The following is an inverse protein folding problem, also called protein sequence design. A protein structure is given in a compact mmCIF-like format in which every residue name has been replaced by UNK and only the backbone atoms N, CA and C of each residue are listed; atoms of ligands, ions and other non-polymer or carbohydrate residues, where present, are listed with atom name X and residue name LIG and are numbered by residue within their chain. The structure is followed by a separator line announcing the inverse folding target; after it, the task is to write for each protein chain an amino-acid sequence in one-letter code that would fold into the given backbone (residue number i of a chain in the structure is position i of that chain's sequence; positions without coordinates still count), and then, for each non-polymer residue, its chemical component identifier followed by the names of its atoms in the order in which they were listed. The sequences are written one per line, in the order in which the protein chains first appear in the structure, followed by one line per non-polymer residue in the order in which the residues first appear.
data_IF_384893563040
#
_entry.id   IF_384893563040
#
_cell.length_a   1.000
_cell.length_b   1.000
_cell.length_c   1.000
_cell.angle_alpha   90.00
_cell.angle_beta   90.00
_cell.angle_gamma   90.00
#
_symmetry.space_group_name_H-M   'P 1'
#
loop_
_entity.id
_entity.type
_entity.pdbx_description
1 polymer ?
#
# COMPACT_ATOMS: atom_id res chain seq x y z
N UNK A 1 38.76 1.09 17.43
CA UNK A 1 39.25 0.18 16.24
C UNK A 1 39.04 0.52 14.87
N UNK A 2 39.82 0.69 13.84
CA UNK A 2 39.75 1.36 12.63
C UNK A 2 38.97 -0.31 11.81
N UNK A 3 37.62 -0.20 11.26
CA UNK A 3 37.38 -1.34 10.65
C UNK A 3 38.14 -1.13 9.38
N UNK A 4 39.17 -1.95 8.57
CA UNK A 4 39.86 -2.13 7.05
C UNK A 4 38.27 -2.30 6.51
N UNK A 5 38.53 -1.53 4.95
CA UNK A 5 37.65 -1.88 3.87
C UNK A 5 37.46 -3.06 3.82
N UNK A 6 38.30 -3.82 4.00
CA UNK A 6 38.63 -5.44 3.42
C UNK A 6 37.65 -6.35 4.30
N UNK A 7 37.28 -6.07 6.16
CA UNK A 7 36.35 -6.66 6.45
C UNK A 7 35.16 -6.49 6.04
N UNK A 8 34.65 -5.21 5.52
CA UNK A 8 33.38 -5.21 5.19
C UNK A 8 32.78 -5.91 3.63
N UNK A 9 33.95 -6.39 3.11
CA UNK A 9 33.86 -6.99 1.91
C UNK A 9 33.92 -8.57 2.24
N UNK A 10 34.29 -8.61 3.27
CA UNK A 10 34.20 -10.32 3.80
C UNK A 10 33.03 -10.51 4.02
N UNK A 11 32.54 -10.04 4.91
CA UNK A 11 31.08 -9.42 5.07
C UNK A 11 29.96 -9.81 4.38
N UNK A 12 30.08 -9.03 3.29
CA UNK A 12 29.38 -9.09 1.86
C UNK A 12 29.14 -10.48 1.37
N UNK A 13 30.64 -11.47 1.25
CA UNK A 13 30.64 -12.08 0.84
C UNK A 13 30.29 -13.18 1.48
N UNK A 14 30.14 -13.24 2.48
CA UNK A 14 29.96 -14.79 3.41
C UNK A 14 28.54 -14.74 3.40
N UNK A 15 27.64 -14.03 3.38
CA UNK A 15 26.29 -13.10 3.06
C UNK A 15 25.64 -14.13 1.89
N UNK A 16 26.41 -14.24 1.26
CA UNK A 16 25.86 -14.58 -0.01
C UNK A 16 26.21 -16.58 -0.44
N UNK A 17 26.80 -17.02 0.51
CA UNK A 17 26.89 -18.47 0.49
C UNK A 17 25.88 -19.25 1.70
N UNK A 18 26.09 -18.32 2.36
CA UNK A 18 25.00 -19.27 3.92
C UNK A 18 23.59 -19.98 3.35
N UNK A 19 23.16 -20.93 4.12
CA UNK A 19 22.32 -22.07 3.76
C UNK A 19 20.92 -21.32 4.20
N UNK A 20 20.22 -21.23 3.76
CA UNK A 20 18.49 -20.37 3.77
C UNK A 20 18.29 -20.90 5.03
N UNK A 21 18.33 -20.00 5.88
CA UNK A 21 17.75 -20.05 7.12
C UNK A 21 16.93 -17.83 7.53
N UNK A 22 16.49 -17.51 7.27
CA UNK A 22 15.60 -16.21 7.34
C UNK A 22 16.28 -15.16 7.44
N UNK A 23 16.29 -14.24 6.74
CA UNK A 23 17.29 -12.87 5.94
C UNK A 23 17.41 -11.86 7.65
N UNK A 24 17.95 -12.45 8.24
CA UNK A 24 18.09 -11.77 9.31
C UNK A 24 19.24 -12.02 9.97
N UNK A 25 20.14 -11.02 9.17
CA UNK A 25 21.92 -11.02 10.03
C UNK A 25 21.60 -10.26 11.33
N UNK A 26 21.88 -10.87 12.08
CA UNK A 26 22.27 -10.49 13.50
C UNK A 26 23.49 -10.38 13.66
N UNK A 27 24.29 -8.81 13.75
CA UNK A 27 25.02 -7.94 13.69
C UNK A 27 25.63 -8.09 15.04
N UNK A 28 25.22 -7.94 16.09
CA UNK A 28 25.73 -8.18 17.40
C UNK A 28 24.94 -7.91 18.97
N UNK A 29 25.74 -7.20 19.65
CA UNK A 29 24.42 -7.32 20.99
C UNK A 29 25.06 -6.01 21.69
N UNK A 30 24.22 -5.05 21.41
CA UNK A 30 24.24 -3.65 21.70
C UNK A 30 23.36 -3.47 22.53
N UNK A 31 24.17 -2.75 23.87
CA UNK A 31 23.68 -2.39 25.13
C UNK A 31 22.40 -3.62 25.81
N UNK A 32 23.08 -4.96 25.63
CA UNK A 32 22.20 -6.35 26.10
C UNK A 32 20.62 -6.20 25.12
N UNK A 33 20.90 -5.71 24.09
CA UNK A 33 19.77 -5.73 22.60
C UNK A 33 20.32 -6.97 21.71
N UNK A 34 19.88 -7.96 21.24
CA UNK A 34 19.99 -8.92 20.48
C UNK A 34 19.95 -8.10 18.87
N UNK A 35 21.07 -7.29 18.37
CA UNK A 35 20.66 -6.44 16.86
C UNK A 35 20.81 -7.26 15.59
N UNK A 36 19.33 -7.41 15.04
CA UNK A 36 19.17 -7.47 13.11
C UNK A 36 19.48 -6.38 12.37
N UNK A 37 20.32 -6.73 11.12
CA UNK A 37 19.82 -5.65 10.08
C UNK A 37 19.27 -6.60 8.68
N UNK A 38 17.71 -5.80 8.20
CA UNK A 38 17.26 -6.47 7.14
C UNK A 38 17.56 -4.82 6.01
N UNK A 39 17.10 -6.05 4.93
CA UNK A 39 17.21 -4.92 3.73
C UNK A 39 16.31 -5.21 3.14
N UNK A 40 16.09 -4.49 1.69
CA UNK A 40 15.07 -4.51 0.99
C UNK A 40 15.55 -3.46 -0.29
N UNK A 41 15.61 -4.10 -1.76
CA UNK A 41 15.78 -3.30 -2.87
C UNK A 41 15.01 -3.55 -3.41
N UNK A 42 13.99 -2.68 -4.32
CA UNK A 42 13.34 -3.43 -5.49
C UNK A 42 13.40 -2.07 -6.63
N UNK A 43 13.90 -2.86 -7.80
CA UNK A 43 13.85 -2.42 -8.72
C UNK A 43 12.33 -2.52 -9.91
N UNK A 44 11.89 -1.91 -10.61
CA UNK A 44 10.79 -1.41 -11.27
C UNK A 44 11.09 -1.01 -12.81
N UNK A 45 10.30 -2.07 -13.46
CA UNK A 45 10.61 -1.37 -15.06
C UNK A 45 9.13 -1.15 -15.95
N UNK A 46 8.27 -0.54 -16.35
CA UNK A 46 6.79 -0.86 -16.58
C UNK A 46 6.90 -0.22 -18.42
N UNK A 47 5.78 -0.72 -18.83
CA UNK A 47 5.35 -0.51 -19.87
C UNK A 47 4.16 -0.06 -20.46
N UNK A 48 3.92 1.33 -20.72
CA UNK A 48 2.09 1.66 -20.60
C UNK A 48 1.89 1.08 -21.91
N UNK A 49 0.71 1.12 -22.07
CA UNK A 49 -0.07 1.01 -23.60
C UNK A 49 -1.23 1.98 -23.23
N UNK A 50 -1.29 3.38 -23.27
CA UNK A 50 -2.46 4.50 -23.14
C UNK A 50 -3.03 4.54 -23.97
N UNK A 51 -4.26 4.53 -23.64
CA UNK A 51 -5.53 5.14 -24.00
C UNK A 51 -6.06 6.47 -24.69
N UNK A 52 -6.51 7.09 -23.75
CA UNK A 52 -6.87 9.17 -24.18
C UNK A 52 -5.99 9.44 -23.37
N UNK A 53 -5.51 9.35 -21.84
CA UNK A 53 -4.59 9.70 -21.19
C UNK A 53 -3.50 9.09 -21.32
N UNK A 54 -2.00 10.20 -22.03
CA UNK A 54 -0.43 8.85 -21.38
C UNK A 54 -0.35 9.50 -20.03
N UNK A 55 -0.07 7.76 -19.30
CA UNK A 55 -0.17 7.25 -18.16
C UNK A 55 1.24 7.75 -17.28
N UNK A 56 2.66 8.05 -18.28
CA UNK A 56 3.74 9.07 -17.87
C UNK A 56 3.96 9.88 -17.50
N UNK A 57 2.44 10.59 -17.56
CA UNK A 57 2.48 12.02 -17.88
C UNK A 57 3.46 13.03 -18.63
N UNK A 58 3.70 12.08 -19.80
CA UNK A 58 3.84 13.02 -21.10
C UNK A 58 3.25 13.98 -21.38
N UNK A 59 3.25 15.00 -22.31
CA UNK A 59 2.57 16.17 -22.81
C UNK A 59 3.28 15.99 -24.38
N UNK A 60 2.24 14.81 -25.22
CA UNK A 60 2.40 15.20 -26.94
C UNK A 60 2.91 13.52 -27.36
N UNK A 61 2.64 13.67 -28.72
CA UNK A 61 2.86 12.74 -28.93
C UNK A 61 4.40 11.80 -29.06
N UNK A 62 5.23 12.38 -28.02
CA UNK A 62 6.59 11.59 -28.07
C UNK A 62 7.21 11.32 -26.77
N UNK A 63 6.03 11.16 -25.94
CA UNK A 63 5.87 10.26 -24.45
C UNK A 63 6.37 9.21 -24.21
N UNK A 64 7.54 8.67 -24.01
CA UNK A 64 8.21 7.39 -23.93
C UNK A 64 7.41 6.50 -23.30
N UNK A 65 6.76 5.45 -23.94
CA UNK A 65 5.68 4.48 -23.48
C UNK A 65 6.52 3.53 -22.06
N UNK A 66 7.42 3.95 -21.67
CA UNK A 66 8.23 2.85 -20.65
C UNK A 66 8.31 4.20 -19.29
N UNK A 67 8.68 3.76 -18.16
CA UNK A 67 8.92 3.99 -16.83
C UNK A 67 10.19 3.00 -16.01
N UNK A 68 11.30 3.53 -15.60
CA UNK A 68 11.46 2.66 -14.62
C UNK A 68 12.54 3.43 -13.56
N UNK A 69 12.82 2.39 -12.28
CA UNK A 69 13.15 3.56 -11.09
C UNK A 69 13.90 2.51 -10.14
N UNK A 70 14.23 3.03 -9.33
CA UNK A 70 14.33 1.95 -7.74
C UNK A 70 13.24 2.46 -7.11
N UNK A 71 12.16 1.62 -6.41
CA UNK A 71 11.40 1.87 -6.04
C UNK A 71 11.20 1.45 -4.31
N UNK A 72 12.18 1.25 -4.64
CA UNK A 72 12.72 0.83 -2.66
C UNK A 72 13.97 0.49 -2.48
N UNK A 73 14.87 1.43 -1.52
CA UNK A 73 16.08 0.71 -0.70
C UNK A 73 15.73 1.11 0.46
N UNK A 74 15.41 -0.23 1.30
CA UNK A 74 15.21 0.12 2.32
C UNK A 74 16.05 -0.66 3.51
N UNK A 75 16.43 0.21 4.51
CA UNK A 75 17.29 -0.43 5.68
C UNK A 75 16.87 -0.56 6.57
N UNK A 76 16.89 -1.13 7.40
CA UNK A 76 15.60 -1.47 8.73
C UNK A 76 16.39 -2.43 9.50
N UNK A 77 17.18 -1.60 10.80
CA UNK A 77 17.46 -2.30 12.35
C UNK A 77 16.78 -2.56 12.93
N UNK A 78 16.52 -4.03 13.92
CA UNK A 78 15.86 -4.09 14.73
C UNK A 78 16.67 -4.47 15.75
N UNK A 79 16.00 -4.35 17.11
CA UNK A 79 16.25 -5.02 18.55
C UNK A 79 15.65 -5.68 19.47
N UNK A 80 15.84 -6.82 19.83
CA UNK A 80 15.01 -7.30 21.12
C UNK A 80 16.02 -6.94 21.97
N UNK A 81 15.47 -6.09 23.09
CA UNK A 81 16.05 -6.31 24.45
C UNK A 81 15.31 -6.73 25.30
N UNK A 82 16.64 -6.73 26.72
CA UNK A 82 16.26 -7.58 28.16
C UNK A 82 14.36 -6.93 28.22
N UNK A 83 13.60 -7.83 28.99
CA UNK A 83 12.92 -7.32 29.69
C UNK A 83 11.45 -7.30 28.68
N UNK A 84 11.49 -7.93 27.53
CA UNK A 84 10.89 -7.76 26.80
C UNK A 84 10.31 -6.60 25.76
N UNK A 85 11.31 -5.52 25.78
CA UNK A 85 11.53 -4.47 24.49
C UNK A 85 12.21 -5.00 23.22
N UNK A 86 11.63 -4.56 22.23
CA UNK A 86 11.49 -4.54 21.12
C UNK A 86 11.57 -3.49 20.52
N UNK A 87 12.35 -2.86 19.42
CA UNK A 87 12.49 -1.56 18.67
C UNK A 87 13.09 -1.72 17.13
N UNK A 88 11.93 -1.00 16.38
CA UNK A 88 12.49 -0.93 14.60
C UNK A 88 12.90 0.45 14.49
N UNK A 89 14.13 0.10 13.44
CA UNK A 89 14.35 1.77 12.95
C UNK A 89 14.69 1.20 11.79
N UNK A 90 13.41 1.86 10.68
CA UNK A 90 13.65 1.74 9.37
C UNK A 90 13.76 2.71 8.56
N UNK A 91 14.47 2.54 7.11
CA UNK A 91 14.65 4.16 6.91
C UNK A 91 14.45 3.67 4.80
N UNK A 92 13.88 4.28 4.12
CA UNK A 92 13.88 3.84 2.77
C UNK A 92 14.48 5.13 1.90
N UNK A 93 15.58 5.40 1.60
CA UNK A 93 16.45 5.90 0.61
C UNK A 93 16.02 6.27 -0.66
N UNK A 94 15.36 4.96 -1.05
CA UNK A 94 14.94 5.74 -2.51
C UNK A 94 14.46 6.91 -2.79
N UNK A 95 14.56 7.59 -4.02
CA UNK A 95 14.11 8.55 -4.48
C UNK A 95 12.89 8.87 -5.56
N UNK A 96 11.71 9.04 -5.44
CA UNK A 96 10.57 8.23 -6.18
C UNK A 96 10.38 9.64 -6.94
N UNK A 97 10.56 10.18 -8.51
CA UNK A 97 10.15 10.87 -9.30
C UNK A 97 8.51 10.95 -9.59
N UNK A 98 7.98 11.69 -9.29
CA UNK A 98 6.87 12.04 -9.07
C UNK A 98 6.26 12.94 -10.55
N UNK A 99 5.42 13.33 -10.86
CA UNK A 99 4.84 13.90 -12.65
C UNK A 99 4.06 14.47 -12.21
N UNK A 100 3.39 15.51 -11.34
CA UNK A 100 1.52 16.71 -11.22
C UNK A 100 1.84 16.70 -12.50
N UNK A 101 0.50 16.52 -13.35
CA UNK A 101 -0.22 17.25 -14.37
C UNK A 101 -1.07 18.12 -14.01
N UNK A 102 -1.10 19.35 -13.45
CA UNK A 102 -2.26 20.53 -13.33
C UNK A 102 -2.34 21.11 -14.55
N UNK A 103 -3.68 20.74 -14.69
CA UNK A 103 -4.28 21.72 -16.29
C UNK A 103 -4.63 23.33 -15.24
N UNK A 104 -4.03 24.27 -15.95
CA UNK A 104 -4.30 25.37 -15.87
C UNK A 104 -5.21 26.33 -16.64
N UNK A 105 -5.58 26.99 -16.70
CA UNK A 105 -6.87 28.44 -17.53
C UNK A 105 -5.86 28.41 -18.65
N UNK A 106 -4.38 28.57 -18.85
CA UNK A 106 -3.56 29.17 -20.03
C UNK A 106 -2.74 28.00 -20.39
N UNK A 107 -2.91 26.85 -19.96
CA UNK A 107 -2.42 25.37 -20.56
C UNK A 107 -2.05 24.27 -19.32
N UNK A 108 -1.03 23.33 -19.57
CA UNK A 108 -0.76 21.95 -18.93
C UNK A 108 1.03 22.63 -18.11
N UNK A 109 0.31 23.03 -16.91
CA UNK A 109 1.57 23.07 -15.83
C UNK A 109 1.79 21.54 -15.34
N UNK A 110 3.68 21.34 -15.52
CA UNK A 110 4.17 19.92 -15.32
C UNK A 110 5.04 20.47 -14.38
N UNK A 111 4.49 19.97 -13.05
CA UNK A 111 5.53 19.79 -11.63
C UNK A 111 6.11 18.44 -11.60
N UNK A 112 7.21 18.82 -11.57
CA UNK A 112 8.12 17.30 -11.09
C UNK A 112 8.40 17.49 -9.77
N UNK A 113 7.54 16.34 -8.56
CA UNK A 113 7.68 16.07 -7.34
C UNK A 113 8.61 14.97 -7.08
N UNK A 114 10.06 15.35 -6.83
CA UNK A 114 11.38 14.32 -6.25
C UNK A 114 10.69 14.36 -4.89
N UNK A 115 10.42 12.89 -4.57
CA UNK A 115 10.32 12.91 -3.09
C UNK A 115 11.90 12.24 -2.50
N UNK A 116 12.35 12.76 -1.32
CA UNK A 116 13.41 11.98 -0.67
C UNK A 116 13.15 11.44 0.01
N UNK A 117 14.11 10.40 0.41
CA UNK A 117 13.90 8.91 1.10
C UNK A 117 13.07 9.65 2.51
N UNK A 118 12.40 8.27 3.40
CA UNK A 118 11.52 8.35 4.35
C UNK A 118 11.86 7.60 5.27
N UNK A 119 11.31 7.92 6.53
CA UNK A 119 11.29 6.78 7.86
C UNK A 119 10.22 5.79 7.75
N UNK A 120 10.63 4.75 7.89
CA UNK A 120 9.57 3.87 7.80
C UNK A 120 9.38 3.37 9.43
N UNK A 121 9.27 2.14 9.66
CA UNK A 121 9.00 2.17 11.21
C UNK A 121 10.06 2.53 12.21
N UNK A 122 9.79 3.67 13.03
CA UNK A 122 10.63 4.00 14.04
C UNK A 122 9.94 3.63 15.23
N UNK A 123 9.78 2.71 16.38
CA UNK A 123 9.30 2.34 17.52
C UNK A 123 9.46 1.86 18.50
N UNK A 124 8.89 1.75 19.61
CA UNK A 124 9.55 1.09 20.76
C UNK A 124 7.97 -0.15 21.14
N UNK A 125 8.09 -1.28 21.07
CA UNK A 125 7.74 -2.28 21.29
C UNK A 125 7.50 -2.51 22.83
N UNK A 126 6.79 -2.67 24.02
CA UNK A 126 6.64 -3.68 25.41
C UNK A 126 5.69 -4.82 25.07
N UNK A 127 6.21 -5.73 25.24
CA UNK A 127 5.40 -6.81 25.11
C UNK A 127 5.10 -7.58 26.76
N UNK A 128 3.93 -8.07 27.55
CA UNK A 128 3.32 -8.31 28.45
C UNK A 128 3.27 -9.45 28.87
N UNK A 129 4.48 -10.09 29.60
CA UNK A 129 5.07 -11.42 29.71
C UNK A 129 4.83 -12.47 28.42
N UNK A 130 4.89 -13.54 28.27
CA UNK A 130 5.25 -14.50 27.05
C UNK A 130 4.65 -14.59 26.15
N UNK A 131 3.44 -13.72 25.98
CA UNK A 131 2.35 -13.39 24.68
C UNK A 131 2.81 -12.28 23.64
N UNK A 132 2.93 -12.89 22.61
CA UNK A 132 3.33 -12.01 21.55
C UNK A 132 2.31 -11.19 21.19
N UNK A 133 1.13 -11.27 21.39
CA UNK A 133 0.31 -10.42 20.61
C UNK A 133 -0.57 -10.16 22.07
N UNK A 134 -0.10 -9.59 23.23
CA UNK A 134 -0.36 -8.54 23.88
C UNK A 134 1.23 -7.64 24.11
N UNK A 135 0.77 -6.27 23.72
CA UNK A 135 2.17 -5.45 23.74
C UNK A 135 1.33 -3.86 23.72
N UNK A 136 2.04 -3.16 23.99
CA UNK A 136 1.93 -1.63 23.34
C UNK A 136 3.04 -1.49 22.49
N UNK A 137 2.47 -0.33 21.45
CA UNK A 137 4.08 0.04 20.61
C UNK A 137 3.43 1.29 20.85
N UNK A 138 4.51 2.34 20.72
CA UNK A 138 4.65 3.59 20.57
C UNK A 138 5.92 4.00 19.67
N UNK A 139 5.63 5.41 19.05
CA UNK A 139 6.49 5.71 17.59
C UNK A 139 5.52 5.48 16.19
N UNK A 140 6.43 5.50 15.28
CA UNK A 140 6.10 5.46 13.98
C UNK A 140 5.42 4.21 13.66
N UNK A 141 4.44 3.61 13.09
CA UNK A 141 4.17 2.29 12.54
C UNK A 141 3.20 1.95 11.53
N UNK A 142 3.16 0.85 10.82
CA UNK A 142 1.58 1.05 10.23
C UNK A 142 0.51 0.79 10.89
N UNK A 143 -0.81 1.27 10.71
CA UNK A 143 -2.10 1.56 11.31
C UNK A 143 -3.14 0.33 11.20
N UNK A 144 -3.79 -0.12 11.78
CA UNK A 144 -4.74 -1.63 11.83
C UNK A 144 -5.35 -0.90 11.14
N UNK A 145 -5.26 -1.30 10.07
CA UNK A 145 -6.36 -1.65 8.78
C UNK A 145 -5.39 -2.24 7.37
N UNK A 146 -6.10 -2.64 6.77
CA UNK A 146 -6.06 -3.70 5.49
C UNK A 146 -5.05 -4.55 5.78
N UNK A 147 -5.38 -6.10 5.33
CA UNK A 147 -4.38 -7.28 5.52
C UNK A 147 -3.47 -7.16 4.34
N UNK A 148 -3.44 -6.65 3.35
CA UNK A 148 -2.43 -6.53 2.57
C UNK A 148 -1.52 -5.28 2.91
N UNK A 149 -1.65 -4.05 3.28
CA UNK A 149 -0.92 -3.04 3.99
C UNK A 149 -0.19 -3.78 5.25
N UNK A 150 -0.66 -4.29 6.03
CA UNK A 150 0.07 -4.77 7.39
C UNK A 150 0.99 -6.03 6.52
N UNK A 151 0.82 -6.45 5.56
CA UNK A 151 1.69 -7.90 5.14
C UNK A 151 3.13 -7.33 5.12
N UNK A 152 4.05 -7.91 4.96
CA UNK A 152 5.45 -7.42 4.33
C UNK A 152 5.64 -7.44 3.13
N UNK A 153 6.07 -5.73 2.76
CA UNK A 153 6.64 -5.38 1.35
C UNK A 153 7.29 -6.43 0.65
N UNK A 154 8.28 -7.14 1.51
CA UNK A 154 8.96 -8.27 0.48
C UNK A 154 8.18 -9.01 -0.15
N UNK A 155 7.38 -9.53 0.31
CA UNK A 155 6.14 -10.59 0.00
C UNK A 155 4.85 -10.06 -0.77
N UNK A 156 4.70 -8.93 -0.74
CA UNK A 156 3.60 -9.11 -1.64
C UNK A 156 3.49 -9.88 -2.81
N UNK A 157 1.99 -10.04 -2.91
CA UNK A 157 1.78 -11.14 -4.33
C UNK A 157 1.96 -10.74 -5.71
N UNK A 158 1.23 -9.52 -5.65
CA UNK A 158 1.54 -8.29 -6.97
C UNK A 158 2.21 -7.15 -6.86
N UNK A 159 3.02 -6.46 -8.33
CA UNK A 159 4.05 -5.07 -7.97
C UNK A 159 3.13 -3.91 -7.43
N UNK A 160 2.07 -3.89 -7.87
CA UNK A 160 1.18 -2.92 -6.92
C UNK A 160 0.41 -3.81 -6.21
N UNK A 161 0.21 -2.38 -5.05
CA UNK A 161 -0.72 -2.79 -4.09
C UNK A 161 -2.33 -2.83 -4.76
N UNK A 162 -3.73 -3.06 -4.33
CA UNK A 162 -5.12 -3.06 -4.68
C UNK A 162 -5.48 -1.82 -4.10
N UNK A 163 -6.27 -1.36 -4.97
CA UNK A 163 -6.66 0.11 -5.08
C UNK A 163 -7.04 0.19 -3.55
N UNK A 164 -7.74 -0.80 -2.96
CA UNK A 164 -8.64 -0.52 -1.82
C UNK A 164 -7.48 -0.11 -0.61
N UNK A 165 -6.20 -0.46 -0.64
CA UNK A 165 -5.05 -0.38 -0.08
C UNK A 165 -4.43 0.83 0.01
N UNK A 166 -4.38 1.15 -1.59
CA UNK A 166 -3.37 2.44 -1.90
C UNK A 166 -4.29 3.45 -1.59
N UNK A 167 -5.55 3.55 -1.56
CA UNK A 167 -6.68 4.76 -1.80
C UNK A 167 -7.15 4.75 -0.04
N UNK A 168 -7.17 3.96 0.36
CA UNK A 168 -8.17 4.19 1.86
C UNK A 168 -7.32 3.37 2.50
N UNK A 169 -5.82 2.65 2.76
CA UNK A 169 -5.13 2.30 3.60
C UNK A 169 -4.69 3.41 4.21
N UNK A 170 -4.61 3.33 5.69
CA UNK A 170 -3.65 4.33 6.38
C UNK A 170 -2.48 3.35 6.73
N UNK A 171 -1.19 4.01 5.75
CA UNK A 171 -0.02 3.52 6.11
C UNK A 171 0.37 3.82 7.91
N UNK A 172 1.94 4.21 7.60
CA UNK A 172 2.50 4.99 8.82
C UNK A 172 2.26 5.97 9.49
N UNK A 173 2.01 6.01 10.93
CA UNK A 173 1.58 7.04 11.65
C UNK A 173 2.43 7.40 12.56
N UNK A 174 2.60 8.19 13.05
CA UNK A 174 3.59 8.28 14.86
C UNK A 174 2.07 8.26 15.92
N UNK A 175 2.34 7.41 16.73
CA UNK A 175 1.17 7.20 17.67
C UNK A 175 1.52 6.42 18.92
N UNK A 176 0.34 5.64 19.49
CA UNK A 176 0.59 4.75 20.35
C UNK A 176 -0.50 3.45 19.86
N UNK A 177 -0.01 2.24 20.06
CA UNK A 177 -1.18 0.92 20.11
C UNK A 177 -1.37 0.41 21.26
N UNK A 178 -2.27 -0.19 21.15
CA UNK A 178 -2.19 -1.74 21.84
C UNK A 178 -2.83 -2.70 21.52
N UNK A 179 -1.98 -3.87 21.64
CA UNK A 179 -2.51 -5.12 21.29
C UNK A 179 -2.91 -6.28 22.26
N UNK A 180 -4.11 -6.95 22.26
CA UNK A 180 -4.35 -7.71 23.23
C UNK A 180 -4.78 -9.17 22.06
N UNK A 181 -4.43 -10.18 22.50
CA UNK A 181 -4.70 -11.59 21.43
C UNK A 181 -4.31 -13.32 21.27
N UNK A 182 -4.10 -13.52 20.75
CA UNK A 182 -3.78 -15.05 20.87
C UNK A 182 -3.15 -15.27 19.37
N UNK A 183 -2.88 -16.04 19.01
CA UNK A 183 -2.29 -16.99 17.59
C UNK A 183 -3.41 -17.13 16.76
N UNK A 184 -4.73 -17.32 17.55
CA UNK A 184 -5.69 -17.06 16.17
C UNK A 184 -6.68 -16.07 16.42
N UNK A 185 -6.88 -15.18 17.23
CA UNK A 185 -7.18 -14.02 16.98
C UNK A 185 -6.41 -12.77 17.98
N UNK A 186 -6.40 -11.14 17.76
CA UNK A 186 -6.49 -10.07 18.20
C UNK A 186 -7.25 -9.22 17.77
N UNK A 187 -7.03 -8.18 18.84
CA UNK A 187 -7.97 -6.59 18.40
C UNK A 187 -6.53 -5.64 18.74
N UNK A 188 -6.57 -4.72 17.83
CA UNK A 188 -5.48 -3.60 18.29
C UNK A 188 -6.34 -2.20 17.77
N UNK A 189 -5.85 -1.63 19.11
CA UNK A 189 -6.80 -0.40 18.98
C UNK A 189 -5.33 0.91 18.98
N UNK A 190 -5.37 2.07 18.41
CA UNK A 190 -4.48 3.15 17.97
C UNK A 190 -5.42 3.87 17.96
N UNK A 191 -4.40 5.19 18.57
CA UNK A 191 -4.24 6.19 18.59
C UNK A 191 -3.07 6.98 17.71
N UNK A 192 -3.09 8.06 16.52
CA UNK A 192 -2.20 8.17 15.91
C UNK A 192 -2.14 9.80 15.25
N UNK A 193 -0.97 10.38 15.01
CA UNK A 193 -1.27 11.90 14.25
C UNK A 193 -0.44 11.48 13.18
N UNK A 194 0.63 12.37 12.96
CA UNK A 194 0.96 12.74 11.36
C UNK A 194 1.92 11.70 10.80
N UNK A 195 2.84 11.70 9.85
CA UNK A 195 4.06 10.98 9.52
C UNK A 195 4.82 11.47 10.32
N UNK A 196 6.00 10.61 10.66
CA UNK A 196 7.54 11.42 10.81
C UNK A 196 8.00 12.30 9.93
N UNK A 197 8.39 12.21 8.71
CA UNK A 197 9.09 12.43 7.78
C UNK A 197 8.31 13.20 7.16
N UNK A 198 6.99 13.11 6.57
CA UNK A 198 6.47 13.71 5.84
C UNK A 198 5.66 14.29 6.17
N UNK A 199 5.47 15.70 6.10
CA UNK A 199 3.88 15.87 6.30
C UNK A 199 3.30 16.29 5.08
N UNK A 200 3.43 14.85 4.63
CA UNK A 200 2.05 14.31 3.34
C UNK A 200 1.05 13.75 4.14
N UNK A 201 0.98 13.35 5.60
CA UNK A 201 0.00 12.47 6.36
C UNK A 201 -0.67 13.55 7.28
N UNK A 202 -1.45 14.19 7.47
CA UNK A 202 -2.04 14.91 8.75
C UNK A 202 -3.40 13.93 8.97
N UNK A 203 -3.57 15.09 10.39
CA UNK A 203 -4.59 14.39 11.36
C UNK A 203 -4.08 13.68 11.96
N UNK A 204 -5.14 13.82 13.18
CA UNK A 204 -4.99 12.63 14.36
C UNK A 204 -6.66 11.62 14.31
N UNK A 205 -6.19 10.70 14.51
CA UNK A 205 -7.29 10.35 14.65
C UNK A 205 -7.31 8.64 15.51
N UNK A 206 -8.08 8.01 15.33
CA UNK A 206 -7.66 6.37 16.18
C UNK A 206 -8.24 5.51 15.28
N UNK A 207 -7.89 4.38 15.43
CA UNK A 207 -7.64 2.94 14.77
C UNK A 207 -8.42 1.62 15.32
N UNK A 208 -9.06 1.09 15.08
CA UNK A 208 -9.41 -0.51 15.68
C UNK A 208 -9.90 -1.65 14.47
N UNK A 209 -8.50 -2.61 14.70
CA UNK A 209 -8.16 -3.90 13.87
C UNK A 209 -9.05 -4.98 14.76
N UNK A 210 -9.94 -6.03 14.78
CA UNK A 210 -10.22 -7.24 15.25
C UNK A 210 -9.61 -8.23 13.53
N UNK A 211 -9.25 -9.23 14.39
CA UNK A 211 -9.06 -10.21 13.00
C UNK A 211 -9.38 -11.73 13.93
N UNK A 212 -9.75 -12.79 13.34
CA UNK A 212 -9.58 -13.96 14.06
C UNK A 212 -9.47 -14.93 12.56
N UNK A 213 -8.79 -16.19 13.17
CA UNK A 213 -8.72 -17.45 12.35
C UNK A 213 -8.79 -18.50 12.62
N UNK A 214 -10.07 -19.11 12.50
CA UNK A 214 -10.87 -20.01 13.07
C UNK A 214 -9.96 -21.63 12.51
N UNK A 215 -8.96 -21.55 11.69
CA UNK A 215 -8.34 -22.42 11.17
C UNK A 215 -7.19 -21.83 11.01
N UNK A 216 -5.98 -22.23 11.96
CA UNK A 216 -4.35 -21.81 11.61
C UNK A 216 -3.34 -22.55 12.13
N UNK A 217 -3.56 -23.80 10.57
CA UNK A 217 -2.58 -24.72 10.48
C UNK A 217 -1.68 -24.78 9.24
N UNK A 218 -0.86 -25.76 9.54
CA UNK A 218 0.42 -25.36 8.24
C UNK A 218 -0.66 -25.94 6.68
N UNK A 219 -0.19 -25.22 5.89
CA UNK A 219 -1.06 -25.21 4.69
C UNK A 219 -2.54 -24.88 4.79
N UNK A 220 -3.60 -25.05 5.83
CA UNK A 220 -4.71 -24.88 5.98
C UNK A 220 -5.23 -23.29 7.14
N UNK A 221 -5.59 -22.29 6.13
CA UNK A 221 -5.78 -21.12 6.78
C UNK A 221 -6.80 -20.39 6.89
N UNK A 222 -7.61 -19.88 7.28
CA UNK A 222 -9.13 -18.95 7.24
C UNK A 222 -8.84 -18.00 8.04
N UNK A 223 -9.25 -16.76 7.59
CA UNK A 223 -8.66 -15.73 8.60
C UNK A 223 -10.27 -14.71 8.00
N UNK A 224 -10.46 -13.98 9.14
CA UNK A 224 -11.27 -12.77 8.66
C UNK A 224 -10.93 -11.37 9.99
N UNK A 225 -11.49 -10.65 9.25
CA UNK A 225 -11.01 -9.28 10.05
C UNK A 225 -11.48 -8.40 9.88
N UNK A 226 -12.12 -6.84 10.35
CA UNK A 226 -13.12 -5.76 10.34
C UNK A 226 -11.80 -4.68 10.75
N UNK A 227 -12.11 -3.40 10.32
CA UNK A 227 -11.05 -2.44 10.73
C UNK A 227 -12.30 -1.18 10.56
N UNK A 228 -12.18 -0.43 11.77
CA UNK A 228 -12.44 1.14 11.83
C UNK A 228 -11.78 2.23 11.76
N UNK A 229 -11.20 3.18 11.37
CA UNK A 229 -10.51 4.37 11.20
C UNK A 229 -11.11 5.59 11.43
N UNK A 230 -10.91 6.62 11.91
CA UNK A 230 -11.48 7.75 12.22
C UNK A 230 -10.31 8.67 12.53
N UNK A 231 -10.43 10.03 11.50
CA UNK A 231 -9.54 10.77 12.13
C UNK A 231 -9.71 11.99 11.52
N UNK A 232 -9.08 13.39 11.73
CA UNK A 232 -9.34 14.63 11.17
C UNK A 232 -8.69 14.79 9.83
N UNK A 233 -9.37 15.79 9.08
CA UNK A 233 -8.47 16.30 8.32
C UNK A 233 -7.57 17.25 8.17
N UNK A 234 -6.29 17.39 7.70
CA UNK A 234 -5.60 18.64 7.60
C UNK A 234 -6.21 19.64 6.57
N UNK A 235 -5.68 20.90 7.18
CA UNK A 235 -6.90 22.01 6.76
C UNK A 235 -8.19 21.99 6.18
N UNK A 236 -8.94 21.17 6.70
CA UNK A 236 -10.15 20.91 5.62
C UNK A 236 -10.55 20.98 4.55
N UNK A 237 -9.37 20.20 4.11
CA UNK A 237 -9.46 19.66 3.03
C UNK A 237 -8.85 18.23 2.56
N UNK A 238 -9.51 17.56 1.93
CA UNK A 238 -9.40 16.20 1.05
C UNK A 238 -8.97 15.85 0.14
N UNK A 239 -8.36 15.19 -1.26
CA UNK A 239 -8.56 14.72 -1.97
C UNK A 239 -8.17 13.06 -2.17
N UNK A 240 -9.54 12.12 -2.68
CA UNK A 240 -9.29 11.03 -2.85
C UNK A 240 -8.60 10.62 -4.38
N UNK A 241 -7.69 9.47 -4.53
CA UNK A 241 -7.09 9.74 -5.80
C UNK A 241 -6.62 8.15 -6.04
N UNK A 242 -6.72 7.62 -7.09
CA UNK A 242 -6.09 6.41 -7.26
C UNK A 242 -5.38 6.11 -8.34
N UNK A 243 -4.16 5.76 -8.84
CA UNK A 243 -3.76 5.25 -9.98
C UNK A 243 -4.06 3.97 -10.81
N UNK A 244 -3.76 3.38 -11.82
CA UNK A 244 -4.29 2.40 -12.44
C UNK A 244 -3.37 1.28 -12.13
N UNK A 245 -3.35 0.90 -10.90
CA UNK A 245 -2.61 -0.30 -10.28
C UNK A 245 -0.86 -0.12 -10.91
N UNK A 246 -0.81 0.77 -11.01
CA UNK A 246 1.08 1.07 -11.69
C UNK A 246 1.85 2.07 -10.83
N UNK A 247 2.52 1.81 -9.86
CA UNK A 247 3.13 2.86 -9.23
C UNK A 247 3.89 4.27 -9.60
N UNK A 248 4.30 2.97 -10.76
CA UNK A 248 5.06 4.50 -11.66
C UNK A 248 3.85 5.04 -12.50
N UNK A 249 2.92 4.73 -12.92
CA UNK A 249 2.31 5.82 -13.70
C UNK A 249 2.14 7.30 -13.16
N UNK A 250 2.26 8.11 -13.60
CA UNK A 250 2.47 9.66 -13.24
C UNK A 250 0.52 10.07 -12.85
N UNK A 251 -0.22 9.48 -13.68
CA UNK A 251 -2.10 10.07 -13.75
C UNK A 251 -2.73 8.99 -12.67
N UNK A 252 -3.51 9.90 -12.48
CA UNK A 252 -4.41 9.44 -11.47
C UNK A 252 -5.68 9.02 -12.27
N UNK A 253 -6.21 8.04 -12.81
CA UNK A 253 -7.51 7.72 -13.35
C UNK A 253 -8.74 8.23 -12.68
N UNK A 254 -8.75 8.04 -11.66
CA UNK A 254 -9.96 8.30 -10.77
C UNK A 254 -9.43 9.50 -9.53
N UNK A 255 -10.00 10.76 -9.23
CA UNK A 255 -9.84 11.53 -8.60
C UNK A 255 -11.00 12.39 -8.06
N UNK A 256 -11.13 12.65 -6.75
CA UNK A 256 -12.56 13.31 -6.32
C UNK A 256 -12.36 14.61 -6.66
N UNK A 257 -10.92 15.54 -7.02
CA UNK A 257 -10.64 16.57 -6.99
C UNK A 257 -10.26 17.20 -5.45
N UNK A 258 -10.28 18.20 -5.37
CA UNK A 258 -10.34 18.72 -3.97
C UNK A 258 -11.36 19.04 -3.19
N UNK A 259 -11.87 18.06 -2.14
CA UNK A 259 -12.74 18.31 -1.21
C UNK A 259 -12.61 19.40 -0.25
N UNK A 260 -13.22 20.60 -0.17
CA UNK A 260 -13.14 21.56 0.66
C UNK A 260 -14.00 21.70 1.74
N UNK A 261 -13.42 22.12 2.90
CA UNK A 261 -14.47 21.85 4.21
C UNK A 261 -15.07 19.93 4.65
N UNK A 262 -13.72 19.56 4.49
CA UNK A 262 -13.37 18.23 4.69
C UNK A 262 -13.35 18.20 6.22
N UNK A 263 -14.15 17.68 7.09
CA UNK A 263 -13.80 17.80 8.69
C UNK A 263 -13.26 16.62 9.05
N UNK A 264 -13.70 15.37 8.69
CA UNK A 264 -13.63 14.29 9.32
C UNK A 264 -13.77 12.93 8.29
N UNK A 265 -12.28 11.72 7.94
CA UNK A 265 -12.66 10.73 7.51
C UNK A 265 -12.60 9.83 8.31
N UNK A 266 -14.00 8.93 7.92
CA UNK A 266 -14.08 7.71 8.62
C UNK A 266 -13.75 6.30 7.36
N UNK A 267 -12.96 5.55 8.05
CA UNK A 267 -12.58 4.22 7.17
C UNK A 267 -13.37 3.03 7.71
N UNK A 268 -14.79 1.92 7.11
CA UNK A 268 -14.42 1.13 7.63
C UNK A 268 -13.93 0.03 6.22
N UNK A 269 -13.35 -1.40 7.28
CA UNK A 269 -12.90 -2.37 6.26
C UNK A 269 -13.19 -3.69 6.87
N UNK A 270 -13.40 -4.70 5.70
CA UNK A 270 -13.61 -6.13 6.12
C UNK A 270 -12.34 -6.82 5.14
N UNK A 271 -11.77 -7.70 5.81
CA UNK A 271 -11.05 -8.69 5.54
C UNK A 271 -11.17 -10.08 5.23
N UNK A 272 -10.61 -11.06 4.26
CA UNK A 272 -10.80 -12.09 4.33
C UNK A 272 -9.92 -12.81 3.46
N UNK A 273 -9.21 -14.08 4.07
CA UNK A 273 -8.17 -15.34 3.47
C UNK A 273 -8.75 -16.48 3.67
N UNK A 274 -8.11 -17.42 2.60
CA UNK A 274 -8.41 -18.78 2.96
C UNK A 274 -7.43 -19.29 1.73
N UNK A 275 -6.16 -20.09 3.20
CA UNK A 275 -5.09 -20.64 1.84
C UNK A 275 -5.45 -22.15 2.31
N UNK A 276 -5.41 -22.79 1.43
CA UNK A 276 -5.21 -24.52 1.41
C UNK A 276 -4.32 -25.22 0.18
N UNK A 277 -3.22 -25.49 1.01
CA UNK A 277 -2.18 -26.48 1.00
C UNK A 277 -1.46 -25.20 -0.01
N UNK A 278 -1.06 -25.30 -1.64
CA UNK A 278 -0.49 -24.32 -2.27
C UNK A 278 -1.49 -22.52 -2.74
N UNK A 279 -2.71 -22.92 -2.51
CA UNK A 279 -3.80 -22.13 -2.73
C UNK A 279 -3.95 -21.12 -1.78
N UNK A 280 -4.06 -19.63 -2.17
CA UNK A 280 -4.84 -18.74 -1.67
C UNK A 280 -5.37 -18.10 -2.56
N UNK A 281 -6.99 -17.72 -1.43
CA UNK A 281 -7.76 -16.74 -2.10
C UNK A 281 -7.90 -15.50 -0.86
N UNK A 282 -7.44 -14.28 -1.32
CA UNK A 282 -7.67 -13.11 -0.34
C UNK A 282 -8.52 -11.97 -0.90
N UNK A 283 -9.31 -10.87 -0.02
CA UNK A 283 -10.50 -10.42 -0.88
C UNK A 283 -10.34 -9.20 0.73
N UNK A 284 -10.17 -8.16 0.05
CA UNK A 284 -10.55 -6.75 1.08
C UNK A 284 -11.93 -6.25 0.67
N UNK A 285 -12.38 -5.36 1.40
CA UNK A 285 -13.50 -4.33 1.20
C UNK A 285 -13.01 -2.75 2.15
N UNK A 286 -13.01 -1.93 1.13
CA UNK A 286 -13.15 -0.44 2.40
C UNK A 286 -14.29 0.73 1.43
N UNK A 287 -14.93 1.19 2.96
CA UNK A 287 -15.63 2.32 2.67
C UNK A 287 -15.56 3.38 3.34
N UNK A 288 -14.95 4.59 2.59
CA UNK A 288 -14.56 5.79 3.23
C UNK A 288 -15.57 6.99 3.24
N UNK A 289 -15.78 7.54 4.11
CA UNK A 289 -16.89 8.92 4.21
C UNK A 289 -15.93 9.60 4.56
N UNK A 290 -16.10 10.83 4.54
CA UNK A 290 -16.07 12.24 4.01
C UNK A 290 -17.18 13.00 4.77
N UNK A 291 -17.03 13.26 6.12
CA UNK A 291 -17.86 14.38 6.52
C UNK A 291 -17.50 16.01 6.33
N UNK A 292 -18.54 16.83 5.81
CA UNK A 292 -18.19 18.13 5.03
C UNK A 292 -19.04 19.10 6.10
N UNK A 293 -18.76 19.97 6.49
CA UNK A 293 -19.23 21.10 7.20
C UNK A 293 -20.17 22.43 6.08
N UNK A 294 -20.98 22.57 5.93
CA UNK A 294 -21.64 24.17 5.44
C UNK A 294 -21.14 25.31 5.75
N UNK A 295 -20.13 26.00 4.68
CA UNK A 295 -20.21 27.65 4.33
C UNK A 295 -21.57 28.03 4.26
N UNK A 296 -21.10 29.64 4.88
CA UNK A 296 -21.52 30.65 4.65
C UNK A 296 -21.45 31.58 3.32
N UNK A 297 -22.04 31.96 2.50
CA UNK A 297 -23.53 31.50 1.98
C UNK A 297 -23.40 29.97 1.69
N UNK A 298 -24.59 29.46 2.39
CA UNK A 298 -25.11 27.81 1.73
C UNK A 298 -24.46 27.29 0.13
N UNK A 299 -23.98 26.76 0.29
CA UNK A 299 -24.23 26.17 -1.17
C UNK A 299 -24.11 24.34 -1.07
N UNK A 300 -24.95 24.16 -1.06
CA UNK A 300 -25.22 22.65 -0.62
C UNK A 300 -24.61 21.50 -1.67
N UNK A 301 -24.31 22.13 -2.44
CA UNK A 301 -23.32 20.83 -3.49
C UNK A 301 -21.71 21.04 -3.31
N UNK A 302 -21.39 22.08 -2.37
CA UNK A 302 -19.83 22.16 -1.71
C UNK A 302 -19.74 21.56 -0.31
N UNK A 303 -20.84 20.76 0.06
CA UNK A 303 -21.08 20.71 0.93
C UNK A 303 -21.80 19.59 1.72
N UNK A 304 -22.42 18.80 0.68
CA UNK A 304 -22.51 17.42 0.53
C UNK A 304 -21.27 16.56 1.11
N UNK A 305 -21.69 15.70 2.20
CA UNK A 305 -21.00 14.38 2.63
C UNK A 305 -20.24 13.42 1.04
N UNK A 306 -19.53 13.27 1.11
CA UNK A 306 -18.52 12.17 0.36
C UNK A 306 -19.06 10.75 0.71
N UNK A 307 -19.07 9.63 -0.11
CA UNK A 307 -18.48 8.42 0.02
C UNK A 307 -18.17 7.49 -0.87
N UNK A 308 -17.12 7.20 -0.86
CA UNK A 308 -16.64 6.11 -2.00
C UNK A 308 -16.33 4.60 -1.10
N UNK A 309 -15.98 4.05 -2.21
CA UNK A 309 -15.71 2.31 -1.69
C UNK A 309 -14.36 1.68 -3.15
N UNK A 310 -13.88 0.83 -2.82
CA UNK A 310 -13.21 -0.31 -3.30
C UNK A 310 -13.08 -1.87 -2.32
N UNK A 311 -12.81 -2.76 -3.31
CA UNK A 311 -12.62 -3.74 -3.12
C UNK A 311 -11.84 -4.72 -4.01
N UNK A 312 -11.24 -5.87 -3.65
CA UNK A 312 -10.49 -6.76 -4.17
C UNK A 312 -10.53 -8.25 -3.83
N UNK A 313 -10.71 -8.85 -5.02
CA UNK A 313 -10.75 -10.50 -4.76
C UNK A 313 -9.11 -11.07 -5.67
N UNK A 314 -8.23 -11.88 -4.98
CA UNK A 314 -7.01 -12.18 -5.64
C UNK A 314 -7.38 -13.87 -5.42
N UNK A 315 -6.38 -14.67 -6.22
CA UNK A 315 -6.44 -16.23 -6.57
C UNK A 315 -4.61 -16.26 -6.56
N UNK A 316 -4.30 -16.84 -5.68
CA UNK A 316 -2.62 -17.71 -6.01
C UNK A 316 -2.59 -18.77 -6.38
N UNK A 317 -1.63 -19.03 -6.66
CA UNK A 317 -1.06 -20.98 -6.68
C UNK A 317 0.65 -20.92 -6.53
N UNK A 318 1.05 -21.52 -6.02
CA UNK A 318 1.88 -21.83 -5.84
C UNK A 318 2.71 -23.10 -6.47
N UNK A 319 2.74 -23.13 -8.02
CA UNK A 319 2.92 -23.78 -8.95
C UNK A 319 3.98 -24.84 -8.09
N UNK A 320 5.01 -24.65 -7.47
CA UNK A 320 6.00 -25.74 -7.21
C UNK A 320 5.32 -26.64 -5.78
N UNK A 321 4.57 -26.06 -5.33
CA UNK A 321 3.66 -26.64 -3.57
C UNK A 321 4.01 -25.68 -2.44
N UNK A 322 4.80 -24.90 -2.27
CA UNK A 322 4.58 -24.55 -0.89
C UNK A 322 3.60 -23.77 -1.03
N UNK A 323 3.36 -23.90 0.49
CA UNK A 323 1.98 -23.47 1.37
C UNK A 323 2.45 -21.69 1.93
N UNK A 324 1.58 -21.13 2.23
CA UNK A 324 1.74 -19.76 2.98
C UNK A 324 1.01 -20.39 4.92
N UNK A 325 2.12 -19.47 5.69
CA UNK A 325 1.37 -19.63 6.87
C UNK A 325 0.92 -18.40 7.69
N UNK A 326 0.29 -18.20 8.80
CA UNK A 326 -0.12 -17.06 9.28
C UNK A 326 0.78 -16.71 10.45
N UNK A 327 0.29 -15.26 10.74
CA UNK A 327 1.44 -14.72 12.20
C UNK A 327 0.49 -13.98 12.29
N UNK A 328 0.58 -13.08 13.67
CA UNK A 328 -0.16 -12.07 14.28
C UNK A 328 -1.26 -10.98 13.52
N UNK A 329 -1.86 -12.13 12.55
CA UNK A 329 -3.23 -11.59 12.09
C UNK A 329 -2.73 -11.29 10.62
N UNK A 330 -1.79 -11.92 9.97
CA UNK A 330 -1.40 -11.86 8.31
C UNK A 330 -1.11 -12.79 8.21
N UNK A 331 -1.01 -13.13 6.74
CA UNK A 331 -0.04 -14.05 6.02
C UNK A 331 1.84 -13.90 6.17
N UNK A 332 2.09 -15.04 6.20
CA UNK A 332 3.55 -14.90 5.95
C UNK A 332 4.11 -15.63 4.65
N UNK A 333 4.65 -16.01 4.36
CA UNK A 333 5.31 -16.07 2.78
C UNK A 333 6.20 -17.22 3.12
N UNK A 334 6.09 -17.82 2.65
CA UNK A 334 7.36 -19.52 2.87
C UNK A 334 8.56 -18.95 1.63
N UNK A 335 9.85 -19.39 2.00
CA UNK A 335 10.68 -19.10 1.13
C UNK A 335 10.74 -20.87 0.57
N UNK A 336 10.90 -20.66 -0.89
CA UNK A 336 11.40 -21.89 -1.77
C UNK A 336 12.28 -23.21 -0.08
N UNK A 337 11.36 -24.42 -0.82
CA UNK A 337 11.28 -25.22 0.02
C UNK A 337 13.07 -25.54 -0.44
N UNK A 338 13.44 -25.82 -2.00
CA UNK A 338 14.35 -26.05 -2.75
C UNK A 338 15.24 -24.82 -3.10
N UNK A 339 15.93 -23.79 -2.24
CA UNK A 339 16.60 -22.45 -3.31
C UNK A 339 17.12 -22.86 -4.32
N UNK A 340 17.61 -24.15 -4.55
CA UNK A 340 18.09 -24.34 -6.15
C UNK A 340 17.66 -24.16 -6.97
N UNK A 341 16.19 -24.95 -6.76
CA UNK A 341 14.93 -24.63 -7.96
C UNK A 341 14.71 -23.57 -7.85
N UNK A 342 13.82 -22.95 -7.15
CA UNK A 342 13.08 -21.28 -6.53
C UNK A 342 11.73 -21.80 -6.58
N UNK A 343 10.45 -20.74 -6.02
CA UNK A 343 9.55 -21.35 -6.12
C UNK A 343 8.74 -20.19 -7.24
N UNK A 344 7.84 -21.00 -7.72
CA UNK A 344 7.45 -20.58 -8.77
C UNK A 344 5.54 -20.07 -8.10
N UNK A 345 5.19 -18.86 -8.36
CA UNK A 345 3.73 -18.32 -8.07
C UNK A 345 2.96 -17.71 -9.39
N UNK A 346 2.05 -17.88 -9.13
CA UNK A 346 0.93 -17.19 -10.43
C UNK A 346 -0.30 -17.00 -9.91
N UNK A 347 -0.57 -15.55 -10.01
CA UNK A 347 -1.66 -15.01 -9.43
C UNK A 347 -2.36 -14.02 -10.26
N UNK A 348 -3.69 -14.31 -10.00
CA UNK A 348 -5.12 -13.10 -10.73
C UNK A 348 -5.71 -12.38 -9.60
N UNK A 349 -5.76 -11.10 -9.84
CA UNK A 349 -6.47 -10.57 -9.50
C UNK A 349 -7.76 -9.32 -9.91
N UNK A 350 -8.82 -9.38 -9.45
CA UNK A 350 -10.07 -8.18 -9.93
C UNK A 350 -9.63 -7.19 -9.07
N UNK A 351 -9.85 -6.05 -8.98
CA UNK A 351 -10.04 -5.00 -8.10
C UNK A 351 -10.63 -4.01 -8.81
N UNK A 352 -11.38 -3.31 -7.88
CA UNK A 352 -12.69 -2.00 -8.11
C UNK A 352 -12.22 -0.96 -6.99
N UNK A 353 -12.62 0.05 -7.70
CA UNK A 353 -12.49 1.51 -6.91
C UNK A 353 -13.76 2.56 -7.48
N UNK A 354 -14.63 3.01 -6.84
CA UNK A 354 -16.04 4.06 -6.88
C UNK A 354 -15.43 4.93 -6.07
N UNK A 355 -15.37 5.95 -6.42
CA UNK A 355 -15.30 7.52 -6.11
C UNK A 355 -16.46 8.68 -6.64
N UNK A 356 -17.40 8.08 -7.36
CA UNK A 356 -18.61 8.56 -7.52
C UNK A 356 -19.89 9.09 -5.76
N UNK A 357 -19.93 9.92 -5.68
CA UNK A 357 -20.88 9.97 -5.15
C UNK A 357 -21.55 11.50 -5.17
N UNK A 358 -22.24 11.66 -6.30
CA UNK A 358 -22.71 12.23 -7.10
C UNK A 358 -23.55 11.87 -8.47
N UNK A 359 -24.47 13.43 -9.21
CA UNK A 359 -25.13 12.65 -10.49
C UNK A 359 -24.83 14.20 -11.51
N UNK A 360 -25.14 14.00 -12.58
CA UNK A 360 -24.83 15.08 -13.25
C UNK A 360 -27.01 14.96 -13.60
N UNK A 361 -27.15 16.57 -13.12
CA UNK A 361 -28.32 16.93 -14.01
C UNK A 361 -28.18 17.56 -15.23
N UNK A 362 -29.06 17.87 -16.08
CA UNK A 362 -29.18 18.85 -17.08
C UNK A 362 -28.86 20.53 -17.16
N UNK A 363 -28.11 20.87 -17.46
CA UNK A 363 -28.09 22.53 -17.61
C UNK A 363 -29.46 22.99 -17.70
N UNK A 364 -29.39 24.44 -17.52
CA UNK A 364 -30.61 25.29 -17.50
C UNK A 364 -31.14 25.26 -18.89
N UNK A 365 -30.14 25.35 -19.99
CA UNK A 365 -30.63 25.27 -21.46
C UNK A 365 -29.97 24.16 -22.02
N UNK A 366 -30.49 23.19 -23.21
CA UNK A 366 -29.89 22.16 -23.97
C UNK A 366 -28.14 22.58 -24.05
N UNK A 367 -27.85 23.76 -24.10
CA UNK A 367 -26.33 24.11 -24.39
C UNK A 367 -25.28 24.82 -23.21
N UNK A 368 -26.20 24.87 -21.92
CA UNK A 368 -25.45 24.93 -20.55
C UNK A 368 -24.91 23.85 -20.36
N UNK A 369 -23.86 24.14 -19.29
CA UNK A 369 -22.73 22.93 -18.94
C UNK A 369 -23.92 21.82 -17.82
N UNK A 370 -23.61 20.53 -17.74
CA UNK A 370 -24.11 20.20 -16.78
C UNK A 370 -24.42 20.63 -15.64
N UNK A 371 -24.74 20.35 -14.69
CA UNK A 371 -24.76 20.77 -13.02
C UNK A 371 -24.33 19.57 -12.21
N UNK A 372 -22.72 19.21 -11.65
CA UNK A 372 -22.65 18.55 -10.98
C UNK A 372 -23.33 18.90 -9.55
N UNK A 373 -23.87 17.49 -8.94
CA UNK A 373 -24.45 17.36 -7.97
C UNK A 373 -23.68 16.51 -7.39
N UNK A 374 -23.07 16.79 -5.81
CA UNK A 374 -21.62 15.70 -5.26
C UNK A 374 -20.38 15.79 -6.30
N UNK A 375 -19.83 14.96 -5.92
CA UNK A 375 -18.69 14.48 -6.01
C UNK A 375 -18.98 13.37 -7.26
N UNK A 376 -18.01 13.63 -8.04
CA UNK A 376 -17.76 12.63 -9.97
C UNK A 376 -16.43 12.38 -9.79
N UNK A 377 -15.78 11.52 -8.62
CA UNK A 377 -14.09 10.97 -8.62
C UNK A 377 -14.03 10.27 -10.15
N UNK A 378 -14.68 9.43 -10.35
CA UNK A 378 -14.82 8.62 -11.50
C UNK A 378 -14.82 6.98 -11.22
N UNK A 379 -15.08 6.07 -11.58
CA UNK A 379 -14.57 4.67 -11.09
C UNK A 379 -13.78 3.90 -11.98
N UNK A 380 -13.22 3.23 -11.41
CA UNK A 380 -11.99 2.38 -12.38
C UNK A 380 -12.22 0.54 -11.47
N UNK A 381 -12.26 -0.18 -12.71
CA UNK A 381 -11.93 -1.86 -12.18
C UNK A 381 -10.64 -2.28 -13.12
N UNK A 382 -10.02 -3.14 -12.57
CA UNK A 382 -9.12 -3.97 -13.47
C UNK A 382 -8.80 -5.49 -13.00
N UNK A 383 -8.11 -6.00 -14.27
CA UNK A 383 -7.56 -7.46 -14.13
C UNK A 383 -6.23 -7.28 -14.09
N UNK A 384 -5.50 -7.72 -12.92
CA UNK A 384 -4.32 -7.79 -13.01
C UNK A 384 -3.82 -9.67 -13.40
N UNK A 385 -2.87 -10.07 -14.00
CA UNK A 385 -2.54 -11.45 -13.84
C UNK A 385 -0.79 -11.11 -13.67
N UNK A 386 -0.42 -12.13 -12.38
CA UNK A 386 0.90 -12.19 -11.77
C UNK A 386 1.76 -13.12 -11.74
N UNK A 387 2.99 -13.29 -12.17
CA UNK A 387 4.15 -14.69 -12.38
C UNK A 387 5.30 -13.52 -11.52
N UNK A 388 5.26 -15.08 -10.32
CA UNK A 388 6.43 -13.97 -9.60
C UNK A 388 7.63 -15.71 -9.26
N UNK A 389 8.54 -15.49 -9.43
CA UNK A 389 9.78 -16.36 -9.24
C UNK A 389 10.41 -15.99 -8.03
N UNK A 390 10.66 -16.78 -7.19
CA UNK A 390 11.54 -16.72 -6.12
C UNK A 390 12.70 -17.62 -6.54
N UNK A 391 13.92 -16.85 -6.64
CA UNK A 391 14.66 -17.45 -6.92
C UNK A 391 15.85 -17.61 -5.80
N UNK A 392 15.90 -18.82 -5.01
CA UNK A 392 16.89 -18.62 -3.77
C UNK A 392 15.94 -18.30 -2.60
N UNK A 393 16.47 -17.22 -1.47
CA UNK A 393 15.84 -17.14 -0.50
C UNK A 393 16.16 -15.71 -0.18
N UNK A 394 16.61 -14.98 -1.18
CA UNK A 394 16.89 -13.10 -1.45
C UNK A 394 16.34 -13.07 -2.50
N UNK A 395 16.12 -13.47 -3.22
CA UNK A 395 16.00 -12.60 -4.45
C UNK A 395 14.19 -13.32 -5.04
N UNK A 396 13.60 -12.10 -5.25
CA UNK A 396 12.07 -12.27 -6.24
C UNK A 396 11.92 -11.72 -7.76
N UNK A 397 11.85 -11.97 -8.57
CA UNK A 397 11.41 -11.63 -9.74
C UNK A 397 10.04 -11.56 -10.24
N UNK A 398 9.07 -10.55 -10.77
CA UNK A 398 7.69 -10.32 -10.82
C UNK A 398 7.42 -9.79 -12.33
N UNK A 399 6.61 -9.94 -12.49
CA UNK A 399 5.83 -10.03 -14.18
C UNK A 399 4.67 -9.80 -13.72
N UNK A 400 4.05 -8.41 -14.16
CA UNK A 400 2.54 -8.17 -14.12
C UNK A 400 1.96 -7.87 -15.41
N UNK A 401 0.85 -8.07 -15.73
CA UNK A 401 -0.04 -7.89 -16.87
C UNK A 401 -1.50 -6.87 -16.30
N UNK A 402 -1.29 -5.56 -16.26
CA UNK A 402 -2.59 -5.57 -15.86
C UNK A 402 -3.34 -4.48 -16.88
N UNK A 403 -5.27 -4.81 -17.32
CA UNK A 403 -5.65 -4.38 -17.88
C UNK A 403 -6.42 -3.41 -17.49
N UNK A 404 -6.72 -2.53 -17.21
CA UNK A 404 -7.55 -1.05 -16.80
C UNK A 404 -8.83 -0.67 -17.36
N UNK A 405 -9.69 -1.02 -16.98
CA UNK A 405 -11.01 0.29 -17.49
C UNK A 405 -11.44 0.80 -16.35
N UNK A 406 -11.38 2.41 -17.04
CA UNK A 406 -11.71 3.46 -15.97
C UNK A 406 -13.00 4.37 -16.70
N UNK A 407 -13.61 5.14 -15.92
CA UNK A 407 -14.81 6.02 -16.65
C UNK A 407 -14.98 7.31 -15.55
N UNK A 408 -14.69 8.24 -15.96
CA UNK A 408 -14.66 9.98 -15.34
C UNK A 408 -15.13 10.53 -15.89
N UNK A 409 -15.79 11.61 -15.22
CA UNK A 409 -16.83 12.87 -15.50
C UNK A 409 -15.25 13.78 -15.93
N UNK A 410 -15.31 15.00 -16.94
CA UNK A 410 -14.21 15.47 -17.45
C UNK A 410 -15.20 16.90 -17.73
N UNK A 411 -14.72 17.92 -16.55
CA UNK A 411 -15.72 19.08 -16.20
C UNK A 411 -15.10 19.98 -18.10
N UNK A 412 -14.25 19.32 -18.65
CA UNK A 412 -14.16 20.59 -19.82
C UNK A 412 -14.51 19.86 -21.23
N UNK A 413 -14.65 18.72 -21.06
CA UNK A 413 -15.44 17.80 -22.18
C UNK A 413 -16.90 18.09 -21.75
N UNK A 414 -17.78 18.51 -20.44
CA UNK A 414 -18.66 18.18 -20.07
C UNK A 414 -19.39 17.01 -20.06
N UNK A 415 -18.66 15.86 -20.12
CA UNK A 415 -19.32 14.08 -20.21
C UNK A 415 -18.26 13.44 -19.31
N UNK A 416 -19.06 12.49 -19.28
CA UNK A 416 -18.39 11.18 -18.65
C UNK A 416 -17.30 10.69 -20.08
N UNK A 417 -16.10 10.27 -19.78
CA UNK A 417 -15.20 9.78 -20.71
C UNK A 417 -14.67 8.59 -20.25
N UNK A 418 -14.28 7.46 -21.01
CA UNK A 418 -13.67 6.53 -20.62
C UNK A 418 -11.84 6.23 -20.68
N UNK A 419 -11.55 5.67 -20.04
CA UNK A 419 -9.89 5.40 -20.59
C UNK A 419 -9.49 3.85 -20.36
N UNK A 420 -9.06 3.56 -21.06
CA UNK A 420 -8.94 1.63 -21.20
C UNK A 420 -7.31 1.01 -21.56
N UNK A 421 -6.43 1.55 -20.87
CA UNK A 421 -4.80 0.90 -20.77
C UNK A 421 -4.62 -0.22 -20.12
N UNK A 422 -3.52 -0.11 -20.73
CA UNK A 422 -2.64 -1.73 -20.45
C UNK A 422 -1.63 -1.64 -20.03
N UNK A 423 -0.77 -2.10 -19.01
CA UNK A 423 0.54 -2.09 -18.39
C UNK A 423 1.12 -3.38 -18.11
N UNK A 424 2.23 -2.97 -18.64
CA UNK A 424 3.11 -4.35 -18.42
C UNK A 424 3.80 -4.10 -17.84
N UNK A 425 4.26 -4.79 -16.04
CA UNK A 425 5.58 -4.32 -15.52
C UNK A 425 5.85 -5.36 -14.99
N UNK A 426 7.30 -5.09 -14.33
CA UNK A 426 8.40 -5.86 -14.32
C UNK A 426 9.03 -5.22 -13.25
N UNK A 427 9.59 -6.44 -12.28
CA UNK A 427 10.24 -5.77 -10.73
C UNK A 427 11.29 -6.83 -10.44
N UNK A 428 12.36 -6.83 -10.38
CA UNK A 428 13.73 -7.03 -9.52
C UNK A 428 13.55 -6.76 -8.22
N UNK A 429 13.52 -8.11 -7.69
CA UNK A 429 13.72 -7.90 -5.30
C UNK A 429 14.97 -8.51 -5.17
N UNK A 430 15.59 -8.04 -4.43
CA UNK A 430 16.55 -8.35 -3.27
C UNK A 430 16.15 -7.96 -2.10
N UNK A 431 16.40 -8.94 -0.78
CA UNK A 431 16.44 -8.99 0.53
C UNK A 431 16.98 -9.80 1.34
N UNK A 432 17.42 -9.38 2.31
CA UNK A 432 18.47 -9.84 3.76
C UNK A 432 17.87 -9.68 4.68
#
# INVERSE_FOLDING_TARGET
MKLTRTSMFLALSAALVAPAAHAEIAIDVIGNSEVSFEGLFQADAYRFSSDLVDLNGAVGANGEDTEHGIRRAELILKGKGPNNFEWTLGYDASTFKSVAIRNTPTGTATTTVTSTGKWLDVNIKYKFGNNANHFVQVGQFKQPNSLEELSSTRFNDFIAKASVTNTFGVARRTGVAYRYGDVNWGVTASYFGRELTRNLAHGSGFGLRGNWAPINEAGNVLHFGLSYLSYDTDSDSLQIRARPLADLAAVRLVDTGTMRNADHQTTIGAEAMWVKQQFKVQAEYMRSTVDRYETRPVNPLLSKDFSGDSWYVSGLWNVTGETWGYKDGVPTTILPDDPSKGMWQLGLRYDKIDLNDGSLRPGATPTSAPIVDGVLGGQMDSWTLGANWYWRSNFKFMVNYVKVNSSRYNSTLRRVVDDNPNVVEARAQFYW
#
